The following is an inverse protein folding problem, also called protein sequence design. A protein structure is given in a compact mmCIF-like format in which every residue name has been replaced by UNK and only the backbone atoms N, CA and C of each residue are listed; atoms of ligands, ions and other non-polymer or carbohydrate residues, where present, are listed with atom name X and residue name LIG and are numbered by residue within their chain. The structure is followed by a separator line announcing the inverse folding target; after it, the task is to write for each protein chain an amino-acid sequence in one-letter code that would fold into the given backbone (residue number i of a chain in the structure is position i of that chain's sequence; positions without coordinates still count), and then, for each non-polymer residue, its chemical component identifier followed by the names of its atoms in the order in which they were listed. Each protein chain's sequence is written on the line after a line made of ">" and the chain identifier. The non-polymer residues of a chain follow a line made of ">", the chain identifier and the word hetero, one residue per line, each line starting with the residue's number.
data_IF_601457322705
#
_entry.id   IF_601457322705
#
_cell.length_a   1.000
_cell.length_b   1.000
_cell.length_c   1.000
_cell.angle_alpha   90.00
_cell.angle_beta   90.00
_cell.angle_gamma   90.00
#
_symmetry.space_group_name_H-M   'P 1'
#
loop_
_entity.id
_entity.type
_entity.pdbx_description
1 polymer ?
#
# COMPACT_ATOMS: atom_id res chain seq x y z
N UNK A 1 -1.20 4.21 17.59
CA UNK A 1 -1.55 5.19 17.00
C UNK A 1 -0.26 5.07 15.83
N UNK A 2 -0.31 4.72 14.24
CA UNK A 2 0.55 4.48 13.19
C UNK A 2 0.42 5.92 12.61
N UNK A 3 0.84 6.77 12.67
CA UNK A 3 0.93 7.99 11.44
C UNK A 3 1.70 6.97 10.45
N UNK A 4 1.04 7.15 9.52
CA UNK A 4 1.75 6.33 8.21
C UNK A 4 2.39 7.39 7.27
N UNK A 5 4.04 7.34 6.96
CA UNK A 5 4.42 8.77 6.35
C UNK A 5 3.37 8.17 4.57
N UNK A 6 3.17 9.04 4.89
CA UNK A 6 2.58 10.14 3.48
C UNK A 6 3.50 9.61 2.01
N UNK A 7 4.91 9.84 2.72
CA UNK A 7 5.97 10.17 1.01
C UNK A 7 6.46 8.98 0.98
N UNK A 8 5.88 7.65 0.84
CA UNK A 8 7.01 6.19 0.03
C UNK A 8 7.30 6.21 -0.85
N UNK A 9 6.25 7.45 -2.04
CA UNK A 9 6.40 7.19 -3.31
C UNK A 9 7.66 8.38 -3.60
N UNK A 10 9.31 7.42 -4.15
CA UNK A 10 10.20 8.32 -4.24
C UNK A 10 9.93 9.14 -5.50
N UNK A 11 9.58 8.15 -6.77
CA UNK A 11 9.32 8.47 -8.06
C UNK A 11 7.72 8.89 -8.63
N UNK A 12 7.37 10.06 -8.91
CA UNK A 12 6.37 9.99 -9.77
C UNK A 12 6.22 9.19 -10.58
N UNK A 13 4.70 8.43 -11.30
CA UNK A 13 4.64 7.62 -12.08
C UNK A 13 5.29 6.30 -11.43
N UNK A 14 5.72 5.98 -10.60
CA UNK A 14 5.44 4.41 -10.10
C UNK A 14 4.54 3.92 -9.71
N UNK A 15 4.37 2.90 -10.02
CA UNK A 15 3.29 2.10 -8.92
C UNK A 15 3.58 1.45 -7.57
N UNK A 16 2.75 0.90 -7.05
CA UNK A 16 3.08 0.32 -5.40
C UNK A 16 2.03 -0.94 -5.62
N UNK A 17 2.74 -2.27 -5.01
CA UNK A 17 2.25 -3.62 -4.80
C UNK A 17 2.19 -3.32 -3.26
N UNK A 18 1.02 -3.00 -2.37
CA UNK A 18 0.70 -3.85 -1.14
C UNK A 18 0.36 -5.43 -0.88
N UNK A 19 1.52 -5.73 0.25
CA UNK A 19 1.40 -7.50 0.58
C UNK A 19 0.72 -7.54 1.90
N UNK A 20 0.16 -8.10 2.61
CA UNK A 20 -0.67 -8.44 3.53
C UNK A 20 0.22 -9.49 4.38
N UNK A 21 0.95 -9.39 5.09
CA UNK A 21 1.76 -10.30 5.69
C UNK A 21 1.30 -10.83 6.92
N UNK A 22 0.12 -10.25 7.65
CA UNK A 22 -0.71 -10.60 8.91
C UNK A 22 -1.55 -9.33 9.12
N UNK A 23 -2.61 -9.54 9.54
CA UNK A 23 -3.36 -8.56 9.79
C UNK A 23 -4.47 -8.06 8.78
N UNK A 24 -5.01 -6.98 8.86
CA UNK A 24 -5.83 -6.23 7.73
C UNK A 24 -5.92 -4.69 7.59
N UNK A 25 -6.48 -4.31 6.75
CA UNK A 25 -6.09 -3.07 6.44
C UNK A 25 -7.12 -2.50 5.11
N UNK A 26 -7.19 -1.14 5.14
CA UNK A 26 -7.87 -0.91 4.04
C UNK A 26 -7.05 0.49 2.88
N UNK A 27 -7.00 0.00 1.67
CA UNK A 27 -6.14 0.55 1.43
C UNK A 27 -7.07 1.09 -0.21
N UNK A 28 -7.09 2.47 -0.67
CA UNK A 28 -7.91 3.16 -1.00
C UNK A 28 -9.47 2.26 -1.06
N UNK A 29 -9.91 1.89 -0.37
CA UNK A 29 -11.45 1.86 0.23
C UNK A 29 -11.23 0.01 -0.01
N UNK A 30 -10.51 -0.48 -0.35
CA UNK A 30 -10.21 -1.82 -0.41
C UNK A 30 -9.67 -2.21 0.48
N UNK A 31 -10.14 -3.30 1.45
CA UNK A 31 -10.47 -4.14 2.59
C UNK A 31 -9.39 -5.40 1.99
N UNK A 32 -7.98 -5.21 2.50
CA UNK A 32 -7.46 -6.42 2.33
C UNK A 32 -7.33 -7.41 3.58
N UNK A 33 -6.88 -8.47 3.45
CA UNK A 33 -6.49 -9.67 4.35
C UNK A 33 -5.21 -10.19 4.12
N UNK A 34 -5.00 -11.16 5.75
CA UNK A 34 -3.62 -11.79 5.66
C UNK A 34 -3.21 -12.53 4.19
N UNK A 35 -2.67 -12.22 3.44
CA UNK A 35 -2.29 -12.56 1.74
C UNK A 35 -2.74 -12.10 0.82
N UNK A 36 -3.60 -11.18 0.90
CA UNK A 36 -3.77 -10.76 0.05
C UNK A 36 -2.93 -9.30 -0.62
N UNK A 37 -2.79 -9.13 -2.16
CA UNK A 37 -2.63 -8.34 -3.03
C UNK A 37 -3.04 -7.52 -3.51
N UNK A 38 -2.36 -6.25 -3.47
CA UNK A 38 -3.25 -4.93 -4.42
C UNK A 38 -1.94 -4.26 -5.11
N UNK A 39 -2.24 -3.87 -5.99
CA UNK A 39 -1.65 -3.16 -7.21
C UNK A 39 -1.82 -1.49 -7.53
N UNK A 40 -1.83 -0.73 -7.30
CA UNK A 40 -1.77 1.29 -7.60
C UNK A 40 -1.11 1.27 -7.96
N UNK A 41 -1.52 1.83 -9.50
CA UNK A 41 -0.72 2.54 -10.59
C UNK A 41 -1.74 4.02 -10.68
N UNK A 42 -0.54 4.86 -10.93
CA UNK A 42 -1.07 6.65 -11.42
C UNK A 42 -1.28 7.07 -10.26
N UNK A 43 -1.24 6.59 -9.05
CA UNK A 43 -1.87 7.64 -7.57
C UNK A 43 -0.51 8.36 -7.31
N UNK A 44 -0.42 9.51 -7.51
CA UNK A 44 0.94 10.27 -6.59
C UNK A 44 0.46 10.12 -4.80
N UNK A 45 -0.20 9.90 -4.82
CA UNK A 45 -0.57 9.38 -3.06
C UNK A 45 -1.19 8.57 -2.85
N UNK A 46 -1.53 8.00 -1.70
CA UNK A 46 -2.94 6.95 -1.53
C UNK A 46 -2.86 7.15 0.02
N UNK A 47 -4.36 6.69 0.71
CA UNK A 47 -4.74 6.33 1.75
C UNK A 47 -4.49 4.80 2.35
N UNK A 48 -4.40 4.55 3.20
CA UNK A 48 -4.10 3.61 4.15
C UNK A 48 -4.32 3.11 5.65
N UNK A 49 -5.42 2.32 5.60
CA UNK A 49 -5.64 2.21 7.22
C UNK A 49 -5.69 1.46 7.66
N UNK A 50 -4.41 0.52 8.85
CA UNK A 50 -5.04 -0.78 9.23
C UNK A 50 -5.92 -0.28 10.11
N UNK A 51 -6.87 -1.94 9.95
CA UNK A 51 -7.92 -2.34 10.36
C UNK A 51 -7.73 -3.50 11.79
N UNK A 52 -6.53 -3.66 11.88
CA UNK A 52 -5.90 -4.49 13.01
C UNK A 52 -4.46 -4.38 12.76
N UNK A 53 -3.80 -5.08 14.18
CA UNK A 53 -2.52 -5.30 14.09
C UNK A 53 -1.92 -5.81 12.66
N UNK A 54 -1.25 -5.14 11.66
CA UNK A 54 -1.03 -5.61 10.74
C UNK A 54 0.60 -5.48 10.64
N UNK A 55 0.91 -6.47 9.85
CA UNK A 55 2.49 -6.34 9.14
C UNK A 55 2.26 -6.63 7.32
N UNK A 56 2.41 -5.58 6.48
CA UNK A 56 2.52 -5.25 5.24
C UNK A 56 4.03 -4.71 4.84
N UNK A 57 3.76 -5.58 3.28
CA UNK A 57 5.19 -5.56 2.25
C UNK A 57 4.40 -4.31 1.39
N UNK A 58 5.13 -3.68 1.43
CA UNK A 58 5.14 -2.13 0.38
C UNK A 58 6.49 -2.70 -0.67
N UNK A 59 5.89 -2.30 -1.86
CA UNK A 59 7.14 -2.84 -2.86
C UNK A 59 6.52 -1.31 -4.56
N UNK A 60 7.66 -0.50 -4.08
CA UNK A 60 8.01 0.16 -5.33
C UNK A 60 7.96 -0.21 -6.55
N UNK A 61 7.00 0.34 -7.81
CA UNK A 61 6.93 -0.63 -9.06
C UNK A 61 7.27 0.21 -10.02
N UNK A 62 8.74 0.10 -10.57
CA UNK A 62 8.57 0.75 -11.77
C UNK A 62 8.02 0.30 -12.91
N UNK A 63 7.31 1.40 -13.53
CA UNK A 63 5.81 1.48 -14.53
C UNK A 63 6.43 2.25 -16.07
N UNK A 64 8.01 2.64 -16.22
CA UNK A 64 8.37 3.34 -16.50
C UNK A 64 9.47 2.25 -17.70
N UNK A 65 9.23 1.92 -18.81
CA UNK A 65 10.27 1.10 -19.22
C UNK A 65 11.56 1.64 -19.56
#
# INVERSE_FOLDING_TARGET
>A
SGTGDTDWLKQSGNGVYAFVLEGSLVLEGQVLYKRDGFGLWEADSFEMRATTDSKVLLMEVPMAL
#
